data_IF_085812054149
#
_entry.id   IF_085812054149
#
_cell.length_a   1.000
_cell.length_b   1.000
_cell.length_c   1.000
_cell.angle_alpha   90.00
_cell.angle_beta   90.00
_cell.angle_gamma   90.00
#
_symmetry.space_group_name_H-M   'P 1'
#
loop_
_entity.id
_entity.type
_entity.pdbx_description
1 polymer ?
#
# COMPACT_ATOMS: atom_id res chain seq x y z
N UNK A 1 -16.72 57.78 -32.87
CA UNK A 1 -15.60 57.22 -32.49
C UNK A 1 -15.78 55.72 -33.03
N UNK A 2 -15.37 55.66 -34.13
CA UNK A 2 -15.10 54.24 -34.90
C UNK A 2 -14.66 52.84 -34.08
N UNK A 3 -14.50 52.21 -33.09
CA UNK A 3 -14.06 51.22 -32.62
C UNK A 3 -13.07 50.18 -34.23
N UNK A 4 -12.31 49.90 -34.06
CA UNK A 4 -11.55 49.23 -35.40
C UNK A 4 -11.96 47.72 -34.78
N UNK A 5 -12.08 47.34 -36.28
CA UNK A 5 -12.35 45.47 -36.39
C UNK A 5 -11.06 44.72 -35.32
N UNK A 6 -10.23 45.06 -35.43
CA UNK A 6 -8.80 44.76 -34.70
C UNK A 6 -8.91 44.72 -33.34
N UNK A 7 -9.68 45.99 -32.69
CA UNK A 7 -9.93 46.07 -31.40
C UNK A 7 -10.85 45.39 -30.70
N UNK A 8 -11.94 44.88 -31.69
CA UNK A 8 -12.94 43.80 -31.43
C UNK A 8 -12.60 42.86 -30.99
N UNK A 9 -11.86 42.16 -31.78
CA UNK A 9 -11.60 41.38 -31.80
C UNK A 9 -10.55 40.78 -31.02
N UNK A 10 -9.29 41.49 -30.56
CA UNK A 10 -8.40 41.85 -29.66
C UNK A 10 -9.21 41.61 -27.99
N UNK A 11 -10.45 42.20 -27.62
CA UNK A 11 -11.00 42.32 -26.88
C UNK A 11 -12.07 41.23 -26.23
N UNK A 12 -12.61 40.59 -27.78
CA UNK A 12 -13.16 39.33 -27.66
C UNK A 12 -12.06 38.05 -27.41
N UNK A 13 -10.31 38.18 -27.81
CA UNK A 13 -9.61 37.34 -27.36
C UNK A 13 -9.25 36.90 -26.14
N UNK A 14 -9.36 38.59 -25.36
CA UNK A 14 -8.89 38.61 -23.71
C UNK A 14 -10.44 37.97 -23.35
N UNK A 15 -11.56 38.42 -23.57
CA UNK A 15 -12.73 37.99 -22.85
C UNK A 15 -12.96 36.28 -22.52
N UNK A 16 -12.46 35.88 -23.84
CA UNK A 16 -12.56 34.26 -24.22
C UNK A 16 -11.51 33.81 -23.36
N UNK A 17 -10.25 34.53 -23.21
CA UNK A 17 -8.85 33.97 -21.83
C UNK A 17 -9.50 34.19 -20.84
N UNK A 18 -10.21 35.34 -20.54
CA UNK A 18 -11.05 35.56 -18.93
C UNK A 18 -11.89 34.53 -18.64
N UNK A 19 -12.68 34.01 -19.74
CA UNK A 19 -13.74 33.69 -19.71
C UNK A 19 -13.27 32.07 -19.90
N UNK A 20 -12.13 31.86 -19.90
CA UNK A 20 -11.44 30.14 -19.83
C UNK A 20 -12.00 29.43 -18.04
N UNK A 21 -12.88 28.81 -18.36
CA UNK A 21 -13.16 28.66 -16.74
C UNK A 21 -11.29 28.13 -15.95
N UNK A 22 -11.14 28.88 -14.96
CA UNK A 22 -9.70 29.00 -14.39
C UNK A 22 -9.68 27.57 -14.20
N UNK A 23 -8.16 26.63 -14.68
CA UNK A 23 -7.91 25.77 -15.25
C UNK A 23 -7.53 25.21 -13.52
N UNK A 24 -8.55 24.28 -13.42
CA UNK A 24 -9.28 24.02 -11.91
C UNK A 24 -7.77 23.22 -11.50
N UNK A 25 -6.74 23.49 -11.21
CA UNK A 25 -5.35 22.85 -11.33
C UNK A 25 -5.12 21.30 -10.65
N UNK A 26 -5.23 21.19 -11.99
CA UNK A 26 -5.57 19.02 -11.79
C UNK A 26 -4.67 18.87 -10.69
N UNK A 27 -4.62 18.42 -9.48
CA UNK A 27 -3.92 17.82 -8.72
C UNK A 27 -3.77 16.67 -8.97
N UNK A 28 -2.70 16.29 -9.91
CA UNK A 28 -1.70 14.96 -9.91
C UNK A 28 -2.94 13.65 -9.50
N UNK A 29 -3.35 12.58 -9.96
CA UNK A 29 -3.66 11.72 -9.17
C UNK A 29 -3.10 10.69 -8.82
N UNK A 30 -3.37 10.26 -7.59
CA UNK A 30 -3.17 9.17 -7.08
C UNK A 30 -2.98 7.99 -7.43
N UNK A 31 -1.96 6.92 -8.02
CA UNK A 31 -2.07 5.90 -8.10
C UNK A 31 -1.43 4.65 -7.23
N UNK A 32 -2.81 4.09 -6.75
CA UNK A 32 -2.77 2.94 -5.92
C UNK A 32 -2.72 1.76 -6.27
N UNK A 33 -1.26 0.85 -5.52
CA UNK A 33 -0.85 -0.22 -6.43
C UNK A 33 -1.08 -1.40 -5.15
N UNK A 34 -1.65 -2.11 -4.94
CA UNK A 34 -2.13 -3.25 -4.15
C UNK A 34 -0.91 -4.71 -4.37
N UNK A 35 -0.37 -4.56 -3.58
CA UNK A 35 0.11 -6.29 -3.24
C UNK A 35 0.00 -7.40 -2.67
N UNK A 36 -0.94 -8.30 -2.92
CA UNK A 36 -1.30 -9.63 -2.10
C UNK A 36 -0.48 -10.08 -1.07
N UNK A 37 -0.98 -10.64 -0.21
CA UNK A 37 0.06 -11.64 0.83
C UNK A 37 0.59 -12.72 0.16
N UNK A 38 0.77 -13.80 0.47
CA UNK A 38 1.10 -15.21 0.21
C UNK A 38 0.34 -16.13 0.23
N UNK A 39 0.69 -17.27 -0.93
CA UNK A 39 -0.42 -18.38 -0.72
C UNK A 39 0.10 -19.31 0.34
N UNK A 40 -0.54 -19.05 1.68
CA UNK A 40 -0.31 -20.18 2.40
C UNK A 40 -1.00 -21.49 1.98
N UNK A 41 -0.01 -22.39 2.62
CA UNK A 41 -0.14 -23.92 2.06
C UNK A 41 -1.57 -24.19 2.54
N UNK A 42 -2.59 -24.93 1.81
CA UNK A 42 -3.87 -25.72 2.25
C UNK A 42 -4.21 -26.13 3.42
N UNK A 43 -2.85 -26.83 3.54
CA UNK A 43 -2.44 -27.54 5.27
C UNK A 43 -2.99 -26.28 6.27
N UNK A 44 -1.91 -25.37 5.93
CA UNK A 44 -2.13 -24.41 7.40
C UNK A 44 -3.20 -23.46 6.98
N UNK A 45 -3.48 -23.47 5.90
CA UNK A 45 -5.19 -22.98 5.66
C UNK A 45 -6.68 -23.51 6.54
N UNK A 46 -6.38 -24.88 6.36
CA UNK A 46 -7.02 -25.90 7.08
C UNK A 46 -7.09 -25.47 8.26
N UNK A 47 -5.99 -25.60 8.88
CA UNK A 47 -5.87 -25.62 10.45
C UNK A 47 -5.90 -24.25 10.85
N UNK A 48 -5.85 -22.92 10.38
CA UNK A 48 -6.13 -21.52 10.87
C UNK A 48 -7.84 -22.00 10.58
N UNK A 49 -8.58 -22.35 9.93
CA UNK A 49 -9.31 -22.44 9.50
C UNK A 49 -10.16 -20.81 8.63
N UNK A 50 -9.30 -20.95 7.92
CA UNK A 50 -9.12 -19.67 6.76
C UNK A 50 -9.00 -20.22 5.25
N UNK A 51 -10.93 -20.11 4.78
CA UNK A 51 -11.61 -20.72 4.05
C UNK A 51 -11.11 -19.78 2.88
N UNK A 52 -9.84 -20.24 1.69
CA UNK A 52 -8.53 -20.47 1.12
C UNK A 52 -9.08 -19.95 -0.30
N UNK A 53 -10.55 -18.73 -0.24
CA UNK A 53 -10.61 -18.71 -1.89
C UNK A 53 -10.18 -16.86 -1.91
N UNK A 54 -9.26 -16.58 -1.49
CA UNK A 54 -8.12 -15.66 -1.75
C UNK A 54 -8.06 -16.06 -3.20
N UNK A 55 -8.72 -16.19 -3.87
CA UNK A 55 -8.30 -16.89 -5.42
C UNK A 55 -7.92 -15.61 -6.32
N UNK A 56 -6.56 -15.79 -7.09
CA UNK A 56 -5.62 -15.15 -8.18
C UNK A 56 -5.98 -13.83 -8.22
N UNK A 57 -4.34 -13.17 -8.34
CA UNK A 57 -3.92 -12.19 -9.19
C UNK A 57 -3.82 -12.42 -10.41
N UNK A 58 -3.52 -11.92 -11.37
CA UNK A 58 -2.70 -12.38 -12.55
C UNK A 58 -1.37 -11.72 -12.35
N UNK A 59 0.08 -12.65 -12.66
CA UNK A 59 0.90 -12.36 -12.25
C UNK A 59 1.13 -10.60 -13.11
N UNK A 60 2.49 -10.09 -12.07
CA UNK A 60 2.10 -8.96 -12.47
C UNK A 60 1.11 -7.82 -12.13
N UNK A 61 1.56 -6.65 -12.87
CA UNK A 61 0.79 -5.30 -12.61
C UNK A 61 -0.68 -5.45 -13.39
N UNK A 62 -1.90 -5.42 -12.68
CA UNK A 62 -3.18 -5.09 -13.35
C UNK A 62 -4.01 -4.55 -13.10
N UNK A 63 -4.78 -3.43 -13.96
CA UNK A 63 -5.54 -2.24 -13.59
C UNK A 63 -6.95 -2.41 -13.39
N UNK A 64 -7.39 -2.53 -12.00
CA UNK A 64 -8.59 -2.96 -11.21
C UNK A 64 -9.56 -2.94 -12.03
N UNK A 65 -9.89 -1.59 -13.06
CA UNK A 65 -10.93 -2.00 -14.10
C UNK A 65 -11.16 -2.79 -14.95
N UNK A 66 -10.22 -3.32 -15.02
CA UNK A 66 -10.26 -4.55 -16.30
C UNK A 66 -10.14 -5.89 -15.61
N UNK A 67 -9.99 -6.19 -14.18
CA UNK A 67 -9.65 -7.19 -13.23
C UNK A 67 -11.40 -7.93 -13.25
N UNK A 68 -11.15 -9.18 -13.34
CA UNK A 68 -12.20 -10.36 -13.43
C UNK A 68 -13.13 -9.89 -12.33
N UNK A 69 -14.27 -9.78 -12.23
CA UNK A 69 -15.63 -9.44 -11.22
C UNK A 69 -15.41 -10.41 -10.00
N UNK A 70 -14.43 -11.79 -10.45
CA UNK A 70 -15.29 -13.11 -9.87
C UNK A 70 -13.91 -13.00 -9.11
N UNK A 71 -12.43 -11.88 -8.61
CA UNK A 71 -11.76 -12.39 -8.20
C UNK A 71 -11.65 -11.58 -7.06
N UNK A 72 -11.25 -12.43 -5.77
CA UNK A 72 -11.54 -11.89 -4.37
C UNK A 72 -10.81 -10.44 -4.25
N UNK A 73 -9.42 -9.88 -4.76
CA UNK A 73 -8.83 -8.50 -5.12
C UNK A 73 -9.98 -7.83 -5.70
N UNK A 74 -10.44 -8.16 -7.06
CA UNK A 74 -11.57 -6.97 -7.36
C UNK A 74 -12.64 -6.65 -6.18
N UNK A 75 -12.84 -7.76 -6.11
CA UNK A 75 -14.08 -7.31 -4.48
C UNK A 75 -13.48 -6.15 -3.53
N UNK A 76 -12.24 -6.39 -3.22
CA UNK A 76 -11.73 -5.55 -2.43
C UNK A 76 -11.34 -4.07 -2.95
N UNK A 77 -10.88 -4.10 -4.24
CA UNK A 77 -10.43 -2.80 -4.89
C UNK A 77 -11.85 -2.16 -5.35
N UNK A 78 -12.53 -2.67 -5.20
CA UNK A 78 -14.40 -2.28 -5.78
C UNK A 78 -15.12 -1.25 -4.03
N UNK A 79 -14.50 -2.52 -3.02
CA UNK A 79 -14.83 -2.31 -1.55
C UNK A 79 -14.19 -0.55 -1.59
N UNK A 80 -13.20 -0.44 -1.67
CA UNK A 80 -12.39 0.92 -1.84
C UNK A 80 -12.83 1.99 -2.75
N UNK A 81 -13.03 1.68 -3.35
CA UNK A 81 -13.83 2.63 -4.95
C UNK A 81 -15.13 2.77 -4.48
N UNK A 82 -15.68 1.96 -4.04
CA UNK A 82 -17.30 2.15 -3.34
C UNK A 82 -17.21 3.32 -2.02
N UNK A 83 -16.39 3.24 -1.25
CA UNK A 83 -16.34 3.51 0.54
C UNK A 83 -15.36 5.77 -0.04
N UNK A 84 -14.60 5.50 -0.94
CA UNK A 84 -14.06 6.51 -1.69
C UNK A 84 -13.36 6.75 -2.83
N UNK A 85 -14.26 6.81 -3.87
CA UNK A 85 -13.87 6.97 -5.52
C UNK A 85 -13.02 7.71 -5.70
N UNK A 86 -12.87 8.99 -4.98
CA UNK A 86 -11.88 10.03 -4.98
C UNK A 86 -9.85 9.57 -4.90
N UNK A 87 -10.22 8.76 -4.06
CA UNK A 87 -8.70 8.22 -3.40
C UNK A 87 -8.47 6.68 -4.59
N UNK A 88 -9.47 6.22 -4.68
CA UNK A 88 -9.28 4.90 -5.13
C UNK A 88 -9.66 4.33 -6.31
N UNK A 89 -9.80 5.30 -7.08
CA UNK A 89 -10.71 5.69 -8.63
C UNK A 89 -10.01 3.74 -9.33
N UNK A 90 -10.98 3.00 -9.83
CA UNK A 90 -10.46 1.56 -10.33
C UNK A 90 -9.54 1.98 -11.46
N UNK A 91 -9.85 3.14 -12.36
CA UNK A 91 -8.88 3.36 -13.36
C UNK A 91 -7.67 3.75 -12.91
N UNK A 92 -7.21 4.04 -11.72
CA UNK A 92 -6.20 4.56 -11.37
C UNK A 92 -5.37 3.47 -9.89
N UNK A 93 -6.05 2.50 -9.78
CA UNK A 93 -5.86 1.20 -9.13
C UNK A 93 -5.55 0.49 -9.88
N UNK A 94 -4.00 -0.67 -9.05
CA UNK A 94 -3.53 -1.56 -10.23
C UNK A 94 -3.71 -3.11 -8.90
N UNK A 95 -3.59 -4.05 -9.13
CA UNK A 95 -3.23 -5.47 -8.51
C UNK A 95 -2.28 -5.80 -9.13
N UNK A 96 -0.95 -5.92 -7.60
CA UNK A 96 -0.37 -6.43 -8.39
C UNK A 96 0.32 -7.83 -8.04
N UNK A 97 0.14 -8.62 -8.57
CA UNK A 97 0.42 -10.43 -8.41
C UNK A 97 1.42 -11.38 -8.30
N UNK A 98 1.56 -11.63 -7.40
CA UNK A 98 3.25 -13.03 -7.41
C UNK A 98 2.19 -14.30 -7.08
N UNK A 99 3.70 -14.98 -7.25
CA UNK A 99 3.39 -16.23 -6.58
C UNK A 99 3.27 -16.78 -5.93
N UNK A 100 3.47 -16.11 -4.52
CA UNK A 100 3.00 -15.79 -3.43
C UNK A 100 3.90 -16.63 -2.20
N UNK A 101 4.62 -17.23 -2.68
CA UNK A 101 5.74 -18.43 -2.19
C UNK A 101 6.70 -17.54 -0.89
N UNK A 102 6.95 -17.71 0.59
CA UNK A 102 7.20 -17.02 1.78
C UNK A 102 8.89 -16.89 1.37
N UNK A 103 9.76 -17.63 0.71
CA UNK A 103 11.38 -18.07 0.76
C UNK A 103 11.69 -16.58 0.24
N UNK A 104 12.55 -16.31 0.80
CA UNK A 104 13.29 -14.79 0.25
C UNK A 104 13.92 -14.72 -1.17
N UNK A 105 14.51 -15.58 -1.90
CA UNK A 105 14.47 -15.59 -3.17
C UNK A 105 13.73 -15.12 -3.93
N UNK A 106 12.26 -15.77 -3.87
CA UNK A 106 10.89 -15.70 -4.28
C UNK A 106 10.48 -14.12 -4.27
N UNK A 107 10.60 -13.67 -2.90
CA UNK A 107 9.83 -12.23 -2.35
C UNK A 107 10.90 -11.27 -3.58
N UNK A 108 12.23 -11.46 -3.60
CA UNK A 108 13.40 -10.77 -4.27
C UNK A 108 12.99 -10.74 -5.51
N UNK A 109 12.74 -11.59 -6.33
CA UNK A 109 12.13 -11.48 -7.69
C UNK A 109 10.68 -11.25 -8.19
N UNK A 110 10.10 -11.26 -7.06
CA UNK A 110 8.90 -10.62 -7.04
C UNK A 110 8.80 -8.89 -7.12
N UNK A 111 10.12 -8.68 -6.53
CA UNK A 111 9.92 -7.15 -6.08
C UNK A 111 10.80 -6.46 -7.00
N UNK A 112 11.86 -7.39 -8.06
CA UNK A 112 12.16 -7.08 -9.11
C UNK A 112 11.21 -6.71 -10.17
N UNK A 113 10.35 -7.39 -10.23
CA UNK A 113 9.24 -7.62 -11.32
C UNK A 113 8.30 -6.13 -11.01
N UNK A 114 8.14 -5.92 -9.56
CA UNK A 114 7.37 -4.81 -9.04
C UNK A 114 7.90 -3.57 -9.59
N UNK A 115 9.64 -3.48 -9.21
CA UNK A 115 9.90 -2.63 -9.60
C UNK A 115 10.10 -2.24 -10.99
N UNK A 116 10.11 -3.18 -11.49
CA UNK A 116 9.98 -2.53 -13.57
C UNK A 116 9.00 -2.25 -13.86
N UNK A 117 7.86 -2.74 -13.61
CA UNK A 117 6.58 -2.44 -13.72
C UNK A 117 5.68 -0.73 -12.71
N UNK A 118 6.37 -0.73 -11.35
CA UNK A 118 6.29 0.80 -10.96
C UNK A 118 6.65 1.66 -12.31
N UNK A 119 7.95 1.23 -12.44
CA UNK A 119 8.78 2.31 -13.33
C UNK A 119 7.94 2.67 -15.02
N UNK A 120 7.44 1.74 -15.32
CA UNK A 120 6.77 1.81 -16.54
C UNK A 120 5.62 2.59 -16.40
N UNK A 121 4.60 2.02 -15.42
CA UNK A 121 3.76 3.02 -14.47
C UNK A 121 3.98 4.42 -14.50
N UNK A 122 4.84 4.48 -13.82
CA UNK A 122 5.34 5.74 -13.21
C UNK A 122 5.69 6.89 -14.47
N UNK A 123 5.95 5.89 -15.68
CA UNK A 123 6.49 6.99 -16.86
C UNK A 123 4.83 7.03 -17.96
N UNK A 124 3.88 6.21 -17.21
CA UNK A 124 2.43 7.06 -18.20
C UNK A 124 1.86 7.73 -17.54
N UNK A 125 2.15 8.25 -16.20
CA UNK A 125 1.74 9.83 -15.48
C UNK A 125 2.54 10.84 -15.49
N UNK A 126 3.69 11.41 -16.74
CA UNK A 126 4.62 12.54 -16.60
C UNK A 126 4.11 13.70 -15.90
N UNK A 127 2.82 13.98 -15.29
CA UNK A 127 2.13 15.18 -14.66
C UNK A 127 2.66 15.27 -13.28
N UNK A 128 3.68 14.04 -12.71
CA UNK A 128 3.95 13.54 -11.62
C UNK A 128 2.81 13.02 -10.55
N UNK A 129 2.11 11.80 -10.71
CA UNK A 129 1.33 11.26 -9.91
C UNK A 129 2.03 10.96 -8.49
N UNK A 130 1.47 10.76 -7.44
CA UNK A 130 1.48 10.51 -6.51
C UNK A 130 1.68 8.71 -6.46
N UNK A 131 2.61 7.78 -5.50
CA UNK A 131 2.34 6.50 -5.28
C UNK A 131 2.29 5.77 -4.49
N UNK A 132 0.96 5.39 -4.31
CA UNK A 132 0.42 4.95 -2.95
C UNK A 132 0.82 3.26 -3.35
N UNK A 133 1.56 2.49 -2.26
CA UNK A 133 1.16 1.18 -2.39
C UNK A 133 0.54 0.59 -0.91
N UNK A 134 -0.36 -0.36 -0.89
CA UNK A 134 -1.21 -1.30 -0.17
C UNK A 134 -0.72 -2.33 0.06
N UNK A 135 0.36 -2.76 0.96
CA UNK A 135 0.31 -4.14 1.25
C UNK A 135 -1.08 -4.94 2.28
N UNK A 136 -0.74 -6.68 2.12
CA UNK A 136 -1.16 -7.67 3.12
C UNK A 136 -0.27 -8.78 3.06
N UNK A 137 -0.27 -8.96 4.76
CA UNK A 137 0.90 -9.76 5.00
C UNK A 137 2.17 -9.90 4.69
N UNK A 138 2.78 -11.05 3.69
CA UNK A 138 4.22 -10.69 3.16
C UNK A 138 3.98 -9.89 2.02
N UNK A 139 3.01 -9.68 1.35
CA UNK A 139 3.25 -8.47 0.05
C UNK A 139 3.89 -7.35 0.84
N UNK A 140 3.89 -7.14 2.23
CA UNK A 140 4.82 -5.90 2.57
C UNK A 140 6.08 -5.96 2.40
N UNK A 141 6.61 -7.25 2.30
CA UNK A 141 7.88 -7.76 2.32
C UNK A 141 8.51 -7.79 1.08
N UNK A 142 7.56 -7.93 -0.29
CA UNK A 142 7.98 -8.20 -1.30
C UNK A 142 8.08 -5.89 -1.42
N UNK A 143 7.35 -5.44 -1.20
CA UNK A 143 7.20 -4.00 -1.29
C UNK A 143 8.66 -3.35 -0.28
N UNK A 144 9.21 -3.85 0.76
CA UNK A 144 10.27 -3.68 0.99
C UNK A 144 11.69 -3.97 0.86
N UNK A 145 11.66 -4.89 -0.17
CA UNK A 145 12.83 -4.82 -0.92
C UNK A 145 13.23 -4.14 -1.87
N UNK A 146 11.84 -3.56 -2.54
CA UNK A 146 12.25 -1.96 -3.95
C UNK A 146 13.79 -1.15 -3.59
N UNK A 147 13.59 -0.90 -2.53
CA UNK A 147 15.02 -0.05 -1.91
C UNK A 147 16.34 -0.87 -2.45
N UNK A 148 16.63 -1.88 -1.77
CA UNK A 148 17.19 -2.76 -2.38
C UNK A 148 17.53 -3.07 -4.28
N UNK A 149 16.34 -3.48 -4.94
CA UNK A 149 16.24 -3.67 -5.98
C UNK A 149 16.98 -2.25 -6.72
N UNK A 150 16.52 -1.20 -6.29
CA UNK A 150 16.84 0.34 -6.91
C UNK A 150 17.59 0.58 -6.73
N UNK A 151 18.80 0.59 -6.03
CA UNK A 151 20.18 0.77 -5.45
C UNK A 151 20.98 0.98 -7.25
N UNK A 152 20.48 -0.25 -7.97
CA UNK A 152 21.70 -0.80 -8.87
C UNK A 152 21.21 0.06 -10.29
N UNK A 153 19.75 0.52 -10.04
CA UNK A 153 18.88 0.79 -11.28
C UNK A 153 19.00 1.79 -11.54
N UNK A 154 19.08 2.95 -12.75
CA UNK A 154 19.18 4.61 -13.27
C UNK A 154 17.97 5.02 -13.42
N UNK A 155 16.68 4.55 -13.38
CA UNK A 155 15.64 5.27 -13.03
C UNK A 155 15.16 5.04 -11.29
N UNK A 156 14.77 6.24 -10.96
CA UNK A 156 14.59 6.27 -9.19
C UNK A 156 12.82 6.30 -9.18
N UNK A 157 12.23 5.86 -8.32
CA UNK A 157 10.62 6.22 -8.14
C UNK A 157 10.76 6.05 -6.40
N UNK A 158 9.83 7.03 -6.54
CA UNK A 158 9.35 7.49 -4.83
C UNK A 158 8.08 6.78 -4.59
N UNK A 159 7.73 6.47 -3.37
CA UNK A 159 6.60 5.82 -3.05
C UNK A 159 5.93 7.08 -1.79
N UNK A 160 5.16 7.83 -2.44
CA UNK A 160 4.31 8.73 -1.22
C UNK A 160 3.97 8.01 -0.45
N UNK A 161 3.16 7.03 -0.35
CA UNK A 161 2.76 6.38 0.94
C UNK A 161 2.52 4.67 0.70
N UNK A 162 3.39 4.36 1.90
CA UNK A 162 3.30 2.78 2.05
C UNK A 162 2.47 2.33 2.83
N UNK A 163 1.21 1.51 3.25
CA UNK A 163 0.37 0.72 3.87
C UNK A 163 0.61 -0.67 3.60
N UNK A 164 1.21 -0.92 5.08
CA UNK A 164 1.48 -1.82 5.47
C UNK A 164 0.33 -2.75 6.75
N UNK A 165 -0.75 -3.48 5.91
CA UNK A 165 -1.21 -4.63 7.09
C UNK A 165 -0.93 -5.80 6.98
N UNK A 166 -1.25 -5.84 8.51
CA UNK A 166 -1.04 -7.11 8.78
C UNK A 166 0.92 -7.62 8.35
N UNK A 167 1.54 -6.80 8.08
CA UNK A 167 2.76 -6.99 7.41
C UNK A 167 3.60 -8.09 8.90
N UNK A 168 4.32 -9.06 8.39
CA UNK A 168 5.51 -9.53 9.23
C UNK A 168 6.97 -8.75 8.94
N UNK A 169 7.04 -7.57 9.22
CA UNK A 169 8.57 -7.73 8.77
C UNK A 169 9.54 -8.08 8.90
N UNK A 170 10.04 -8.30 8.58
CA UNK A 170 11.45 -9.71 8.79
C UNK A 170 12.89 -8.99 9.14
N UNK A 171 13.55 -9.09 10.07
CA UNK A 171 15.16 -8.79 10.47
C UNK A 171 15.73 -8.32 9.16
N UNK A 172 15.17 -8.95 7.96
CA UNK A 172 16.18 -8.49 6.79
C UNK A 172 15.45 -7.90 5.91
N UNK A 173 14.53 -6.92 6.11
CA UNK A 173 13.50 -6.19 5.77
C UNK A 173 13.50 -4.94 6.23
N UNK A 174 13.49 -5.02 7.61
CA UNK A 174 13.14 -3.91 8.66
C UNK A 174 14.43 -2.56 8.36
N UNK A 175 15.58 -3.03 8.20
CA UNK A 175 16.33 -1.61 7.73
C UNK A 175 15.73 -0.61 6.77
N UNK A 176 15.32 -1.24 5.48
CA UNK A 176 14.53 -0.68 4.20
C UNK A 176 13.55 0.73 4.55
N UNK A 177 12.81 -0.49 6.03
CA UNK A 177 11.91 1.13 6.03
C UNK A 177 12.12 2.14 6.54
N UNK A 178 13.78 2.52 6.67
CA UNK A 178 14.27 4.06 7.05
C UNK A 178 14.89 4.29 5.05
N UNK A 179 14.54 3.67 4.68
CA UNK A 179 14.70 4.10 2.76
C UNK A 179 14.15 5.40 2.09
N UNK A 180 14.79 6.39 2.09
CA UNK A 180 13.89 7.63 0.98
C UNK A 180 13.09 7.23 0.04
N UNK A 181 12.96 6.09 -0.51
CA UNK A 181 12.10 5.71 -1.21
C UNK A 181 10.57 6.06 -0.95
N UNK A 182 10.88 5.83 0.41
CA UNK A 182 9.16 5.79 1.44
C UNK A 182 9.10 7.26 2.06
N UNK A 183 8.32 7.71 1.50
CA UNK A 183 7.98 9.12 2.13
C UNK A 183 7.67 9.41 2.98
N UNK A 184 6.21 8.08 3.09
CA UNK A 184 5.38 8.14 4.55
C UNK A 184 5.05 6.87 4.79
N UNK A 185 5.18 5.59 6.00
CA UNK A 185 4.94 4.61 6.29
C UNK A 185 3.78 4.45 6.88
N UNK A 186 3.42 3.98 7.04
CA UNK A 186 1.87 3.27 7.81
C UNK A 186 1.88 2.16 8.29
N UNK A 187 1.91 1.65 9.63
CA UNK A 187 2.13 -0.05 10.19
C UNK A 187 0.72 -0.54 10.92
N UNK A 188 -0.13 -1.02 9.95
CA UNK A 188 -1.66 -1.41 10.89
C UNK A 188 -1.06 -3.02 11.42
N UNK A 189 -1.47 -2.85 12.54
CA UNK A 189 -0.89 -4.06 13.30
C UNK A 189 -2.09 -4.39 14.43
N UNK A 190 -2.47 -5.68 14.75
CA UNK A 190 -3.34 -6.12 15.78
C UNK A 190 -2.66 -7.00 16.94
N UNK A 191 -2.88 -6.95 18.23
CA UNK A 191 -2.61 -7.83 18.47
C UNK A 191 -2.92 -8.98 18.78
N UNK A 192 -3.83 -9.76 18.02
CA UNK A 192 -4.80 -10.55 17.72
C UNK A 192 -4.03 -11.25 16.50
N UNK A 193 -3.37 -10.67 15.92
CA UNK A 193 -2.86 -11.20 14.94
C UNK A 193 -1.67 -12.07 15.02
N UNK A 194 -1.73 -13.24 15.49
CA UNK A 194 -0.17 -13.74 15.50
C UNK A 194 0.54 -14.67 14.33
N UNK A 195 -0.43 -14.30 13.22
CA UNK A 195 0.61 -14.50 11.95
C UNK A 195 1.84 -13.02 11.57
N UNK A 196 1.31 -12.00 12.30
CA UNK A 196 2.96 -11.01 12.17
C UNK A 196 3.89 -11.28 12.94
N UNK A 197 3.37 -12.59 13.85
CA UNK A 197 4.24 -12.85 15.41
C UNK A 197 5.15 -14.15 13.89
N UNK A 198 4.41 -15.05 13.81
CA UNK A 198 4.90 -16.56 13.17
C UNK A 198 5.66 -16.48 12.09
N UNK A 199 5.68 -15.92 11.64
CA UNK A 199 6.66 -15.91 10.17
C UNK A 199 8.08 -16.31 10.85
N UNK A 200 8.84 -18.14 10.65
CA UNK A 200 9.48 -18.42 10.92
C UNK A 200 10.97 -18.19 10.28
N UNK A 201 11.82 -17.25 10.51
CA UNK A 201 12.86 -16.05 9.21
C UNK A 201 13.87 -17.09 9.24
N UNK A 202 14.19 -18.20 10.69
CA UNK A 202 15.05 -18.89 10.95
C UNK A 202 15.00 -20.43 10.29
N UNK A 203 13.74 -20.78 9.54
CA UNK A 203 14.05 -21.53 8.35
C UNK A 203 14.23 -21.84 7.11
N UNK A 204 14.41 -20.19 6.84
CA UNK A 204 15.44 -20.42 4.97
C UNK A 204 16.37 -20.31 5.27
N UNK A 205 16.88 -21.84 4.74
CA UNK A 205 18.28 -22.29 5.02
C UNK A 205 19.20 -21.49 4.23
N UNK A 206 19.07 -20.30 3.77
CA UNK A 206 19.96 -19.50 3.07
C UNK A 206 21.25 -18.83 3.84
N UNK A 207 21.12 -18.54 5.46
CA UNK A 207 21.85 -17.52 6.02
C UNK A 207 22.37 -18.42 7.68
N UNK A 208 23.18 -19.81 7.20
CA UNK A 208 23.63 -19.69 8.21
C UNK A 208 24.43 -19.08 9.69
N UNK A 209 24.70 -17.75 9.37
CA UNK A 209 25.64 -17.00 9.78
C UNK A 209 24.67 -16.11 10.56
N UNK A 210 23.65 -15.89 10.45
CA UNK A 210 22.49 -14.86 10.34
C UNK A 210 21.76 -15.85 11.83
N UNK A 211 21.25 -17.23 11.88
CA UNK A 211 20.81 -18.26 12.91
C UNK A 211 21.95 -17.91 13.77
N UNK A 212 23.06 -17.36 14.35
CA UNK A 212 23.87 -17.23 15.40
C UNK A 212 23.40 -16.09 16.27
N UNK A 213 22.48 -14.96 15.41
CA UNK A 213 22.20 -13.60 16.55
C UNK A 213 20.42 -13.17 16.26
N UNK A 214 20.09 -13.99 15.80
CA UNK A 214 18.78 -13.33 14.88
C UNK A 214 17.72 -13.95 15.93
N UNK A 215 16.49 -13.25 16.12
CA UNK A 215 15.25 -13.92 16.48
C UNK A 215 14.54 -14.46 15.53
N UNK A 216 13.80 -16.09 16.29
CA UNK A 216 13.08 -16.87 15.06
C UNK A 216 11.93 -16.28 14.28
N UNK A 217 11.82 -14.99 15.02
CA UNK A 217 9.94 -14.86 14.91
C UNK A 217 10.26 -13.15 14.47
N UNK A 218 9.80 -12.52 13.54
CA UNK A 218 8.96 -11.75 13.12
C UNK A 218 8.42 -10.93 14.26
N UNK A 219 8.97 -9.38 14.53
CA UNK A 219 8.82 -8.80 15.23
C UNK A 219 7.15 -7.58 14.85
N UNK A 220 6.08 -7.96 15.74
CA UNK A 220 5.18 -6.71 14.87
C UNK A 220 5.09 -5.40 15.37
N UNK A 221 6.47 -4.89 15.88
CA UNK A 221 6.58 -3.26 16.10
C UNK A 221 7.93 -3.10 15.51
N UNK A 222 8.20 -2.01 14.85
CA UNK A 222 9.92 -1.42 14.48
C UNK A 222 10.45 -0.20 15.80
N UNK A 223 11.31 -0.06 15.46
CA UNK A 223 11.99 1.55 16.33
C UNK A 223 10.90 2.37 15.29
N UNK A 224 10.68 3.31 16.21
CA UNK A 224 10.15 4.50 15.40
C UNK A 224 10.99 4.94 14.89
N UNK A 225 10.31 5.54 13.24
CA UNK A 225 11.35 6.31 12.23
C UNK A 225 10.42 7.85 11.88
N UNK A 226 11.19 9.07 11.20
CA UNK A 226 10.28 9.65 10.73
C UNK A 226 9.13 10.08 9.86
N UNK A 227 9.49 8.92 9.23
CA UNK A 227 8.54 8.18 8.11
C UNK A 227 8.02 7.10 8.07
N UNK A 228 7.31 6.53 9.73
CA UNK A 228 7.07 5.60 9.75
C UNK A 228 5.73 6.03 11.49
N UNK A 229 4.71 5.70 10.61
CA UNK A 229 3.97 5.83 11.88
C UNK A 229 3.22 4.76 12.23
N UNK A 230 3.09 3.77 13.21
CA UNK A 230 2.61 2.57 13.46
C UNK A 230 0.85 2.68 14.39
N UNK A 231 -0.25 2.03 13.67
CA UNK A 231 -1.00 2.33 14.51
C UNK A 231 -1.83 0.65 15.15
N UNK A 232 -2.66 0.71 15.86
CA UNK A 232 -3.61 -0.56 16.35
C UNK A 232 -4.81 -0.75 15.83
N UNK A 233 -5.34 -1.72 15.32
CA UNK A 233 -6.36 -1.69 14.73
C UNK A 233 -7.22 -2.53 15.45
N UNK A 234 -8.32 -1.74 16.13
CA UNK A 234 -9.43 -2.60 16.85
C UNK A 234 -10.79 -2.44 16.36
N UNK A 235 -11.92 -2.84 16.46
CA UNK A 235 -13.10 -3.27 16.51
C UNK A 235 -14.09 -3.50 17.83
N UNK A 236 -14.54 -1.78 18.55
CA UNK A 236 -14.74 -2.22 19.43
C UNK A 236 -13.89 -2.74 20.75
N UNK A 237 -14.18 -3.73 21.52
CA UNK A 237 -12.62 -4.13 22.54
C UNK A 237 -12.07 -4.84 22.09
N UNK A 238 -11.86 -5.12 20.98
CA UNK A 238 -11.56 -6.26 20.30
C UNK A 238 -10.29 -6.13 19.22
N UNK A 239 -9.10 -6.54 18.83
CA UNK A 239 -7.85 -6.53 17.81
C UNK A 239 -8.76 -7.91 16.80
N UNK A 240 -8.40 -6.98 15.51
CA UNK A 240 -8.78 -8.26 14.73
C UNK A 240 -8.04 -8.62 14.27
N UNK A 241 -8.29 -9.88 13.32
CA UNK A 241 -7.58 -11.14 12.85
C UNK A 241 -6.48 -10.95 11.59
N UNK A 242 -5.42 -11.51 11.30
CA UNK A 242 -4.69 -11.13 10.09
C UNK A 242 -5.93 -11.28 9.05
N UNK A 243 -6.54 -11.86 8.64
CA UNK A 243 -7.44 -12.06 7.76
C UNK A 243 -8.70 -10.76 7.69
N UNK A 244 -8.85 -10.37 9.19
CA UNK A 244 -9.71 -9.42 8.66
C UNK A 244 -9.34 -7.65 8.20
N UNK A 245 -8.09 -7.22 8.20
CA UNK A 245 -7.33 -6.25 7.40
C UNK A 245 -7.65 -6.44 5.88
N UNK A 246 -8.32 -7.93 5.11
CA UNK A 246 -8.56 -7.61 3.76
C UNK A 246 -9.68 -8.12 3.82
N UNK A 247 -10.63 -8.19 5.05
CA UNK A 247 -12.60 -8.33 4.48
C UNK A 247 -12.89 -7.38 4.27
N UNK A 248 -14.16 -7.12 3.84
CA UNK A 248 -15.30 -6.02 3.68
C UNK A 248 -15.37 -4.95 5.18
N UNK A 249 -15.65 -5.66 6.21
CA UNK A 249 -15.83 -4.82 7.64
C UNK A 249 -14.48 -3.73 7.61
N UNK A 250 -13.42 -4.31 7.69
CA UNK A 250 -12.24 -3.29 7.54
C UNK A 250 -11.76 -2.47 6.53
N UNK A 251 -12.10 -3.10 5.34
CA UNK A 251 -11.55 -2.28 3.88
C UNK A 251 -12.38 -1.41 4.00
N UNK A 252 -14.05 -1.56 4.26
CA UNK A 252 -14.76 -0.48 4.23
C UNK A 252 -14.85 0.81 4.75
N UNK A 253 -13.97 0.59 5.84
CA UNK A 253 -13.38 1.87 7.06
C UNK A 253 -11.88 2.27 6.74
N UNK A 254 -11.32 1.91 5.73
CA UNK A 254 -10.23 1.77 5.26
C UNK A 254 -9.15 3.72 4.81
N UNK A 255 -10.60 3.79 4.10
CA UNK A 255 -10.22 5.51 3.82
C UNK A 255 -10.56 6.57 5.27
N UNK A 256 -11.12 6.04 6.17
CA UNK A 256 -11.13 6.81 7.04
C UNK A 256 -10.50 6.89 8.24
N UNK A 257 -9.80 5.40 7.95
CA UNK A 257 -8.39 4.99 9.36
C UNK A 257 -7.62 6.02 8.57
N UNK A 258 -7.41 5.78 7.32
CA UNK A 258 -6.29 6.36 6.78
C UNK A 258 -6.12 7.91 6.95
N UNK A 259 -7.32 8.91 6.90
CA UNK A 259 -7.85 10.05 7.26
C UNK A 259 -7.35 10.59 8.20
N UNK A 260 -8.14 9.56 9.10
CA UNK A 260 -7.64 9.70 11.11
C UNK A 260 -5.91 9.66 10.83
N UNK A 261 -5.30 8.82 10.50
CA UNK A 261 -4.05 8.72 10.36
C UNK A 261 -3.00 10.17 9.55
N UNK A 262 -3.73 10.27 8.61
CA UNK A 262 -2.97 11.41 8.04
C UNK A 262 -3.14 12.88 8.63
N UNK A 263 -4.33 12.91 9.48
CA UNK A 263 -4.32 14.18 10.28
C UNK A 263 -4.11 14.31 11.63
N UNK A 264 -3.42 13.07 12.42
CA UNK A 264 -3.04 12.71 13.40
C UNK A 264 -1.59 12.27 13.21
N UNK A 265 -0.89 12.92 12.15
CA UNK A 265 0.27 12.15 11.78
C UNK A 265 1.11 12.34 12.66
N UNK A 266 1.76 13.70 12.72
CA UNK A 266 2.77 14.09 13.94
C UNK A 266 2.05 13.86 15.42
N UNK A 267 0.90 13.28 15.60
CA UNK A 267 0.82 12.90 17.33
C UNK A 267 1.02 11.50 17.53
N UNK A 268 0.44 10.55 16.44
CA UNK A 268 1.07 9.31 16.24
C UNK A 268 2.33 9.05 16.34
N UNK A 269 3.17 9.68 15.76
CA UNK A 269 4.27 9.84 15.59
C UNK A 269 5.58 10.08 17.16
N UNK A 270 4.86 10.74 18.04
CA UNK A 270 5.54 11.15 19.07
C UNK A 270 4.84 10.11 20.28
N UNK A 271 3.58 9.47 19.89
CA UNK A 271 3.45 8.19 20.69
C UNK A 271 4.24 6.80 20.76
N UNK A 272 3.94 6.84 21.58
CA UNK A 272 4.15 4.49 21.72
C UNK A 272 2.95 3.74 20.32
N UNK A 273 4.06 2.95 20.02
CA UNK A 273 2.58 2.63 18.57
C UNK A 273 1.54 1.91 19.69
N UNK A 274 1.58 1.45 20.94
CA UNK A 274 0.32 0.75 21.90
C UNK A 274 -0.86 1.51 22.07
N UNK A 275 -0.18 3.15 22.40
CA UNK A 275 -1.17 4.04 22.29
C UNK A 275 -2.11 4.91 20.82
N UNK A 276 -1.32 4.41 19.88
CA UNK A 276 -1.73 4.75 18.83
C UNK A 276 -3.26 3.66 18.28
N UNK A 277 -4.19 3.93 18.98
CA UNK A 277 -5.43 3.21 18.64
C UNK A 277 -6.37 3.61 17.78
N UNK A 278 -7.12 2.77 16.69
CA UNK A 278 -8.04 3.02 15.87
C UNK A 278 -8.83 2.17 16.08
N UNK A 279 -10.37 2.02 16.29
CA UNK A 279 -11.19 1.52 16.84
C UNK A 279 -12.17 1.79 15.71
N UNK A 280 -12.04 0.60 14.26
CA UNK A 280 -12.63 1.01 13.53
C UNK A 280 -14.22 1.12 13.56
N UNK A 281 -14.96 0.90 15.11
CA UNK A 281 -16.36 1.02 14.85
C UNK A 281 -16.84 2.63 15.49
N UNK A 282 -15.71 3.50 16.11
CA UNK A 282 -15.76 4.77 15.87
C UNK A 282 -15.63 5.51 15.07
N UNK A 283 -15.52 5.07 13.82
CA UNK A 283 -15.64 5.53 12.25
C UNK A 283 -16.77 5.52 11.64
N UNK A 284 -17.42 6.68 11.34
CA UNK A 284 -18.52 6.81 10.94
C UNK A 284 -18.83 6.65 9.39
#
# INVERSE_FOLDING_TARGET
MIINFHTLLFIQLLLSMVNMPLMKYIQPPTITVIVHGSKMPDTIGKLLCVAYKFRYAPMGLSNAQYLDSTYSFHKLVNTLNVSDPDRFALRNTYLFGWNGKVNTVERRKAAELLYEELVELAQRYPQGAKLQIITHSHGGNVVLNLPVIQKDKPVKIIIDKLILLACPVQQQTAPNLTDPMFKKIIGCISKADVIQLLDLQGLHKENHAQRRCGSLFSKRRFCPQDNLVQVRIQSGMRDIGHIDFVRKPFITKLPQVLCVIDERWDEFHAQHPDNNIINIKDLT
#
